data_IF_559208264919
#
_entry.id   IF_559208264919
#
_cell.length_a   1.000
_cell.length_b   1.000
_cell.length_c   1.000
_cell.angle_alpha   90.00
_cell.angle_beta   90.00
_cell.angle_gamma   90.00
#
_symmetry.space_group_name_H-M   'P 1'
#
loop_
_entity.id
_entity.type
_entity.pdbx_description
1 polymer ?
#
# COMPACT_ATOMS: atom_id res chain seq x y z
N UNK A 1 16.22 5.73 9.65
CA UNK A 1 15.56 6.31 8.74
C UNK A 1 14.76 5.98 7.62
N UNK A 2 13.35 5.94 7.35
CA UNK A 2 13.11 4.86 6.46
C UNK A 2 12.91 5.51 4.93
N UNK A 3 13.56 5.06 3.88
CA UNK A 3 13.40 5.46 2.61
C UNK A 3 12.01 5.84 1.64
N UNK A 4 11.78 6.80 1.36
CA UNK A 4 10.30 6.87 0.44
C UNK A 4 10.62 6.87 -0.81
N UNK A 5 10.46 5.91 -1.44
CA UNK A 5 10.62 5.79 -3.51
C UNK A 5 9.06 5.97 -3.82
N UNK A 6 9.19 7.32 -4.82
CA UNK A 6 7.94 7.55 -5.84
C UNK A 6 8.04 6.69 -7.01
N UNK A 7 6.77 6.04 -7.05
CA UNK A 7 6.97 5.12 -8.34
C UNK A 7 6.21 6.05 -9.25
N UNK A 8 6.01 6.63 -10.29
CA UNK A 8 5.46 7.50 -11.33
C UNK A 8 5.67 6.73 -12.42
N UNK A 9 4.56 7.15 -13.67
CA UNK A 9 4.45 6.96 -15.12
C UNK A 9 3.02 7.31 -15.66
N UNK A 10 2.90 7.01 -16.78
CA UNK A 10 1.89 6.71 -17.64
C UNK A 10 0.92 5.55 -16.81
N UNK A 11 -0.63 6.19 -17.50
CA UNK A 11 -1.57 5.10 -17.38
C UNK A 11 -1.36 3.70 -17.72
N UNK A 12 -1.00 2.57 -17.51
CA UNK A 12 -0.86 1.17 -17.88
C UNK A 12 0.67 1.23 -18.13
N UNK A 13 1.45 1.73 -17.38
CA UNK A 13 2.99 2.03 -17.79
C UNK A 13 3.14 0.53 -16.61
N UNK A 14 2.45 -0.33 -16.16
CA UNK A 14 3.01 -1.36 -15.19
C UNK A 14 3.57 -1.18 -13.96
N UNK A 15 3.33 -0.06 -13.40
CA UNK A 15 3.31 0.24 -11.85
C UNK A 15 2.60 -0.54 -10.66
N UNK A 16 1.81 -0.54 -10.47
CA UNK A 16 1.10 -1.47 -10.21
C UNK A 16 1.34 -2.78 -9.87
N UNK A 17 2.15 -3.11 -11.23
CA UNK A 17 2.33 -4.79 -11.08
C UNK A 17 3.86 -4.83 -11.06
N UNK A 18 4.74 -3.57 -10.77
CA UNK A 18 6.28 -3.30 -10.12
C UNK A 18 6.16 -3.85 -8.50
N UNK A 19 4.71 -3.04 -7.85
CA UNK A 19 4.08 -2.74 -6.92
C UNK A 19 3.94 -4.29 -6.20
N UNK A 20 3.34 -5.10 -6.94
CA UNK A 20 3.05 -6.48 -6.47
C UNK A 20 4.32 -7.14 -6.58
N UNK A 21 4.79 -7.10 -7.52
CA UNK A 21 6.75 -7.73 -7.41
C UNK A 21 7.10 -7.42 -6.24
N UNK A 22 7.48 -6.28 -6.19
CA UNK A 22 8.23 -6.20 -4.72
C UNK A 22 7.63 -6.53 -3.59
N UNK A 23 6.51 -6.49 -3.32
CA UNK A 23 5.24 -6.87 -2.09
C UNK A 23 5.66 -8.57 -1.66
N UNK A 24 5.84 -9.24 -3.18
CA UNK A 24 6.23 -10.68 -3.41
C UNK A 24 7.50 -11.10 -3.41
N UNK A 25 8.55 -10.19 -3.46
CA UNK A 25 9.90 -10.46 -3.21
C UNK A 25 10.23 -9.98 -1.56
N UNK A 26 9.17 -8.95 -1.29
CA UNK A 26 9.68 -8.94 0.58
C UNK A 26 9.15 -9.78 1.38
N UNK A 27 8.60 -11.17 1.34
CA UNK A 27 7.77 -12.06 1.67
C UNK A 27 9.46 -13.08 1.30
N UNK A 28 10.08 -13.31 0.59
CA UNK A 28 11.17 -13.75 0.28
C UNK A 28 12.42 -13.16 0.55
N UNK A 29 12.43 -11.90 1.03
CA UNK A 29 13.54 -10.84 1.41
C UNK A 29 13.49 -10.95 3.49
N UNK A 30 12.37 -11.30 3.60
CA UNK A 30 11.90 -11.17 5.14
C UNK A 30 11.55 -9.16 5.36
N UNK A 31 11.27 -8.42 4.40
CA UNK A 31 11.34 -7.28 4.11
C UNK A 31 9.94 -6.43 4.43
N UNK A 32 9.83 -5.69 5.61
CA UNK A 32 8.23 -5.06 5.68
C UNK A 32 8.62 -3.91 5.24
N UNK A 33 7.37 -4.17 3.92
CA UNK A 33 7.27 -2.38 3.13
C UNK A 33 5.77 -1.92 3.44
N UNK A 34 6.26 -0.59 3.34
CA UNK A 34 4.08 0.09 2.75
C UNK A 34 4.31 0.30 1.64
N UNK A 35 3.33 0.30 0.78
CA UNK A 35 2.63 0.42 -0.70
C UNK A 35 1.56 1.94 -0.12
N UNK A 36 1.71 2.66 -0.70
CA UNK A 36 0.74 3.94 -0.76
C UNK A 36 0.30 4.04 -2.30
N UNK A 37 -1.10 3.78 -2.59
CA UNK A 37 -2.09 4.22 -3.64
C UNK A 37 -2.03 5.09 -3.66
N UNK A 38 -2.21 6.33 -4.19
CA UNK A 38 -1.99 8.19 -4.12
C UNK A 38 -3.19 7.76 -5.80
N UNK A 39 -3.76 7.55 -5.95
CA UNK A 39 -5.33 7.31 -6.26
C UNK A 39 -6.11 9.16 -6.45
N UNK A 40 -5.31 10.26 -7.14
CA UNK A 40 -5.88 11.50 -6.56
C UNK A 40 -6.99 12.05 -7.44
N UNK A 41 -8.29 11.62 -7.04
CA UNK A 41 -9.33 12.08 -7.80
C UNK A 41 -9.94 13.55 -7.62
N UNK A 42 -9.49 14.29 -8.63
CA UNK A 42 -9.82 15.80 -8.33
C UNK A 42 -11.54 15.72 -7.55
N UNK A 43 -11.50 16.26 -6.54
CA UNK A 43 -13.36 16.51 -6.06
C UNK A 43 -14.14 16.89 -7.20
N UNK A 44 -14.41 16.37 -8.06
CA UNK A 44 -16.29 16.64 -8.63
C UNK A 44 -17.06 15.15 -8.57
N UNK A 45 -17.65 15.44 -7.38
CA UNK A 45 -19.20 15.36 -6.92
C UNK A 45 -19.85 13.87 -7.55
N UNK A 46 -20.02 13.33 -6.51
CA UNK A 46 -20.20 11.47 -6.84
C UNK A 46 -19.36 10.71 -7.63
N UNK A 47 -18.16 10.62 -7.12
CA UNK A 47 -17.71 9.21 -7.88
C UNK A 47 -16.74 8.75 -6.53
N UNK A 48 -16.96 8.96 -5.08
CA UNK A 48 -16.12 8.12 -4.31
C UNK A 48 -16.56 6.68 -4.28
N UNK A 49 -17.37 5.98 -5.21
CA UNK A 49 -16.83 4.56 -5.03
C UNK A 49 -16.08 4.26 -6.79
N UNK A 50 -15.31 4.74 -7.13
CA UNK A 50 -14.39 4.26 -8.31
C UNK A 50 -13.45 3.93 -8.23
N UNK A 51 -12.48 4.62 -7.02
CA UNK A 51 -11.24 4.49 -6.52
C UNK A 51 -10.99 3.18 -5.83
N UNK A 52 -11.68 2.78 -5.38
CA UNK A 52 -11.32 1.84 -4.36
C UNK A 52 -11.87 -0.01 -5.22
N UNK A 53 -11.46 -0.04 -6.62
CA UNK A 53 -10.91 -1.40 -6.53
C UNK A 53 -10.24 -2.08 -5.38
N UNK A 54 -11.14 -2.97 -4.75
CA UNK A 54 -10.53 -3.71 -3.50
C UNK A 54 -9.12 -4.17 -3.52
N UNK A 55 -7.55 -3.67 -2.59
CA UNK A 55 -6.66 -4.12 -2.12
C UNK A 55 -6.59 -5.75 -3.00
N UNK A 56 -7.29 -6.32 -2.23
CA UNK A 56 -7.95 -7.71 -2.59
C UNK A 56 -7.66 -8.00 -4.53
N UNK A 57 -8.41 -7.19 -5.12
CA UNK A 57 -8.14 -7.14 -6.48
C UNK A 57 -6.77 -7.06 -6.72
N UNK A 58 -6.06 -5.55 -6.37
CA UNK A 58 -4.90 -5.33 -6.77
C UNK A 58 -3.86 -6.43 -6.76
N UNK A 59 -3.85 -6.99 -5.14
CA UNK A 59 -2.65 -7.82 -4.87
C UNK A 59 -3.26 -9.20 -5.30
N UNK A 60 -4.42 -9.41 -5.76
CA UNK A 60 -5.13 -11.09 -5.61
C UNK A 60 -4.80 -11.32 -4.23
N UNK A 61 -5.26 -10.98 -3.34
CA UNK A 61 -5.40 -11.70 -1.64
C UNK A 61 -6.46 -12.15 -1.54
N UNK A 62 -6.60 -12.94 -1.20
CA UNK A 62 -8.39 -14.25 -1.10
C UNK A 62 -8.97 -13.23 -0.17
N UNK A 63 -10.37 -12.38 -0.51
CA UNK A 63 -11.35 -12.89 0.51
C UNK A 63 -11.70 -14.05 1.21
N UNK A 64 -11.42 -13.44 2.57
CA UNK A 64 -11.75 -14.53 3.63
C UNK A 64 -13.14 -14.52 3.93
N UNK A 65 -13.85 -14.89 3.82
CA UNK A 65 -15.65 -14.87 3.85
C UNK A 65 -15.81 -15.12 5.46
N UNK A 66 -16.78 -14.63 6.07
CA UNK A 66 -17.00 -14.95 7.48
C UNK A 66 -17.80 -16.29 7.66
N UNK A 67 -18.18 -16.58 6.78
CA UNK A 67 -19.23 -17.97 5.97
C UNK A 67 -18.49 -19.08 6.78
N UNK A 68 -16.70 -19.04 6.65
CA UNK A 68 -15.82 -20.08 6.03
C UNK A 68 -15.40 -20.36 7.56
N UNK A 69 -16.25 -19.81 8.39
CA UNK A 69 -15.75 -20.46 9.82
C UNK A 69 -16.53 -21.52 10.79
N UNK A 70 -17.49 -21.84 10.12
CA UNK A 70 -18.32 -23.07 10.74
C UNK A 70 -18.56 -24.33 9.69
N UNK A 71 -18.14 -23.85 8.83
CA UNK A 71 -17.91 -25.30 7.79
C UNK A 71 -16.65 -25.58 7.29
N UNK A 72 -15.52 -26.74 7.94
CA UNK A 72 -14.26 -27.16 8.28
C UNK A 72 -14.83 -28.42 7.58
N UNK A 73 -15.06 -28.79 6.36
CA UNK A 73 -14.58 -29.88 5.29
C UNK A 73 -13.43 -30.22 5.32
N UNK A 74 -12.80 -31.47 5.79
CA UNK A 74 -11.98 -31.95 5.74
C UNK A 74 -10.97 -31.99 4.69
N UNK A 75 -11.98 -31.99 3.31
CA UNK A 75 -11.00 -31.62 1.79
C UNK A 75 -10.53 -30.25 1.94
N UNK A 76 -11.23 -29.26 2.30
CA UNK A 76 -10.67 -27.75 2.28
C UNK A 76 -9.29 -28.03 2.89
N UNK A 77 -9.27 -28.39 3.92
CA UNK A 77 -7.17 -28.88 4.61
C UNK A 77 -6.80 -28.93 4.03
N UNK A 78 -7.00 -29.82 2.62
CA UNK A 78 -5.88 -30.48 1.49
C UNK A 78 -5.18 -29.80 1.17
N UNK A 79 -6.25 -28.33 0.23
CA UNK A 79 -5.53 -27.26 -0.61
C UNK A 79 -4.78 -25.78 0.43
N UNK A 80 -5.64 -25.81 1.48
CA UNK A 80 -4.81 -24.68 2.19
C UNK A 80 -3.18 -24.85 2.71
N UNK A 81 -3.00 -26.36 2.60
CA UNK A 81 -1.61 -26.95 3.73
C UNK A 81 -0.33 -26.58 1.82
N UNK A 82 -1.24 -26.20 0.63
CA UNK A 82 -0.13 -26.11 -0.64
C UNK A 82 0.38 -24.80 -0.39
N UNK A 83 0.20 -23.69 -0.20
CA UNK A 83 0.77 -22.52 -0.05
C UNK A 83 0.96 -21.40 1.09
N UNK A 84 2.10 -21.56 1.96
CA UNK A 84 2.95 -21.20 2.63
C UNK A 84 3.01 -19.95 2.82
N UNK A 85 2.81 -19.13 1.62
CA UNK A 85 3.26 -18.12 1.13
C UNK A 85 2.05 -16.80 0.51
N UNK A 86 1.02 -17.71 0.65
CA UNK A 86 -0.31 -16.96 0.36
C UNK A 86 -0.70 -15.37 1.46
N UNK A 87 -0.44 -14.16 0.91
CA UNK A 87 -0.59 -13.01 1.45
C UNK A 87 -2.46 -12.88 1.72
N UNK A 88 -2.32 -12.54 3.01
CA UNK A 88 -3.52 -12.09 3.37
C UNK A 88 -3.96 -11.00 4.21
N UNK A 89 -5.03 -10.06 4.21
CA UNK A 89 -5.28 -8.80 4.95
C UNK A 89 -5.51 -9.42 6.13
N UNK A 90 -5.03 -9.11 7.37
CA UNK A 90 -5.13 -9.52 9.35
C UNK A 90 -5.77 -8.06 9.50
N UNK A 91 -5.72 -7.13 9.27
CA UNK A 91 -6.34 -5.79 9.55
C UNK A 91 -6.82 -5.18 8.92
N UNK A 92 -7.53 -3.91 8.68
CA UNK A 92 -7.67 -3.08 8.48
C UNK A 92 -8.09 -1.39 9.34
N UNK A 93 -7.67 -0.75 8.56
CA UNK A 93 -7.70 0.68 9.69
C UNK A 93 -8.25 1.55 8.65
N UNK A 94 -9.72 1.80 8.51
CA UNK A 94 -10.05 3.16 7.95
C UNK A 94 -10.06 4.62 9.24
N UNK A 95 -9.38 5.60 8.31
CA UNK A 95 -9.51 7.00 8.69
C UNK A 95 -9.85 8.15 7.83
N UNK A 96 -9.83 9.20 8.21
CA UNK A 96 -10.20 10.63 7.50
C UNK A 96 -9.57 10.60 6.32
N UNK A 97 -7.95 10.05 6.86
CA UNK A 97 -6.92 10.23 5.97
C UNK A 97 -6.62 9.55 4.47
N UNK A 98 -7.26 7.74 5.31
CA UNK A 98 -7.05 6.85 4.67
C UNK A 98 -7.20 5.83 4.95
N UNK A 99 -7.31 4.93 4.22
CA UNK A 99 -6.80 3.23 4.53
C UNK A 99 -6.25 2.64 4.66
N UNK A 100 -5.73 1.44 5.72
CA UNK A 100 -4.25 1.15 6.12
C UNK A 100 -4.60 -0.99 6.29
N UNK A 101 -4.08 -1.40 5.29
CA UNK A 101 -4.38 -2.33 5.32
C UNK A 101 -3.29 -3.55 5.45
N UNK A 102 -3.38 -4.33 6.69
CA UNK A 102 -1.95 -5.07 7.48
C UNK A 102 -1.76 -6.21 6.43
N UNK A 103 -1.23 -7.02 6.17
CA UNK A 103 -1.06 -8.03 5.74
C UNK A 103 -0.01 -9.13 6.76
N UNK A 104 -0.69 -10.41 6.19
CA UNK A 104 0.26 -11.51 7.33
C UNK A 104 1.55 -11.87 7.03
N UNK A 105 2.52 -10.88 6.42
CA UNK A 105 3.59 -10.95 6.85
C UNK A 105 4.29 -9.60 6.99
N UNK A 106 3.15 -8.83 7.91
CA UNK A 106 3.79 -7.48 8.57
C UNK A 106 4.00 -6.54 7.02
N UNK A 107 3.63 -6.47 5.82
CA UNK A 107 3.43 -5.50 5.27
C UNK A 107 2.01 -4.58 5.48
N UNK A 108 2.66 -3.19 4.82
CA UNK A 108 1.45 -2.60 4.00
C UNK A 108 0.62 -2.28 3.10
N UNK A 109 -0.57 -2.24 2.61
CA UNK A 109 -1.16 -1.56 1.62
C UNK A 109 -2.37 -0.38 1.69
N UNK A 110 -1.96 0.39 1.59
CA UNK A 110 -2.57 2.43 1.80
C UNK A 110 -3.14 2.91 0.67
N UNK A 111 -4.44 3.17 0.61
CA UNK A 111 -5.21 4.29 0.19
C UNK A 111 -5.14 5.26 1.11
N UNK A 112 -4.84 6.41 0.14
CA UNK A 112 -4.68 8.13 0.29
C UNK A 112 -5.75 9.04 0.10
N UNK A 113 -6.60 9.27 1.06
CA UNK A 113 -8.22 10.08 0.80
C UNK A 113 -7.84 11.56 0.90
N UNK A 114 -7.13 12.26 1.64
CA UNK A 114 -7.09 13.35 1.58
C UNK A 114 -5.62 14.15 2.58
N UNK A 115 -5.09 13.64 3.24
CA UNK A 115 -3.72 14.09 3.53
C UNK A 115 -2.76 13.01 3.89
N UNK A 116 -1.41 13.20 2.54
CA UNK A 116 -1.06 12.42 2.82
C UNK A 116 0.23 12.28 3.90
N UNK A 117 0.65 13.44 4.04
CA UNK A 117 1.68 13.83 6.07
C UNK A 117 0.77 12.67 6.98
N UNK A 118 -0.49 13.25 7.01
CA UNK A 118 -0.76 12.50 8.14
C UNK A 118 -1.11 10.78 8.07
N UNK A 119 -1.13 10.23 6.86
CA UNK A 119 -1.17 8.93 6.64
C UNK A 119 0.10 8.68 6.82
N UNK A 120 1.25 8.90 6.59
CA UNK A 120 2.86 8.93 7.09
C UNK A 120 2.87 8.91 8.46
N UNK A 121 2.44 9.92 8.64
CA UNK A 121 2.42 9.70 10.40
C UNK A 121 1.61 8.27 11.42
N UNK A 122 0.34 8.03 10.70
CA UNK A 122 -0.30 6.97 11.30
C UNK A 122 0.83 5.47 11.01
N UNK A 123 0.85 5.54 9.50
CA UNK A 123 2.19 4.44 9.42
C UNK A 123 3.18 4.73 10.55
N UNK A 124 3.60 5.49 10.78
CA UNK A 124 5.10 5.62 11.53
C UNK A 124 4.38 5.35 12.96
N UNK A 125 3.42 5.65 13.49
CA UNK A 125 2.77 5.33 14.86
C UNK A 125 2.93 3.90 15.14
N UNK A 126 2.47 3.68 13.66
CA UNK A 126 2.67 1.92 14.23
C UNK A 126 3.65 0.94 14.74
N UNK A 127 3.51 -0.04 15.64
CA UNK A 127 4.80 -0.86 16.06
C UNK A 127 5.70 -1.07 14.76
N UNK A 128 4.72 -1.76 14.27
CA UNK A 128 6.13 -2.32 13.24
C UNK A 128 6.81 -1.62 12.55
N UNK A 129 7.96 -2.15 12.21
CA UNK A 129 9.33 -1.36 11.72
C UNK A 129 9.27 -1.73 10.20
N UNK A 130 8.94 -0.45 9.16
CA UNK A 130 9.25 -0.78 7.97
C UNK A 130 10.66 -0.70 7.46
N UNK A 131 10.68 -1.26 6.11
CA UNK A 131 12.59 -1.15 5.55
C UNK A 131 12.12 0.15 4.30
N UNK A 132 11.35 0.01 3.86
CA UNK A 132 11.13 0.55 2.83
C UNK A 132 9.44 1.30 2.52
N UNK A 133 9.27 2.34 1.92
CA UNK A 133 7.57 2.77 1.85
C UNK A 133 7.88 3.35 0.12
N UNK A 134 6.79 2.71 -0.40
CA UNK A 134 6.55 3.04 -1.80
C UNK A 134 5.59 3.85 -2.36
N UNK A 135 5.35 4.81 -2.93
CA UNK A 135 4.20 6.12 -3.43
C UNK A 135 4.10 5.57 -4.62
N UNK A 136 2.86 5.17 -5.46
CA UNK A 136 1.93 4.85 -6.18
C UNK A 136 1.41 6.25 -6.34
N UNK A 137 2.12 6.95 -7.66
CA UNK A 137 1.68 8.33 -7.68
C UNK A 137 1.05 8.08 -9.45
N UNK A 138 -0.28 8.20 -9.84
CA UNK A 138 -1.08 8.47 -10.76
C UNK A 138 -0.96 9.12 -11.95
N UNK A 139 -0.30 9.13 -13.14
CA UNK A 139 -0.58 10.84 -14.42
C UNK A 139 0.95 10.86 -14.33
N UNK A 140 0.87 12.24 -14.61
CA UNK A 140 1.63 13.39 -15.15
C UNK A 140 1.92 14.19 -13.79
N UNK A 141 2.52 13.86 -12.96
CA UNK A 141 2.64 14.58 -11.99
C UNK A 141 3.30 15.70 -12.14
N UNK A 142 3.31 17.47 -11.55
CA UNK A 142 3.78 18.54 -12.04
C UNK A 142 4.70 18.90 -10.79
N UNK A 143 5.85 18.80 -10.59
CA UNK A 143 7.29 18.89 -10.02
C UNK A 143 6.33 19.60 -8.42
N UNK A 144 5.17 20.51 -8.62
CA UNK A 144 4.81 21.07 -7.30
C UNK A 144 3.88 20.29 -6.65
N UNK A 145 3.44 19.08 -6.82
CA UNK A 145 2.67 18.17 -6.05
C UNK A 145 3.47 16.93 -4.96
N UNK A 146 4.64 16.82 -6.07
CA UNK A 146 5.84 15.86 -5.57
C UNK A 146 6.19 16.91 -4.14
N UNK A 147 6.50 18.08 -4.61
CA UNK A 147 7.28 19.06 -3.60
C UNK A 147 6.72 18.83 -1.70
N UNK A 148 5.39 18.85 -2.06
CA UNK A 148 4.40 18.46 -0.79
C UNK A 148 5.00 17.55 0.11
N UNK A 149 5.36 16.18 -1.33
CA UNK A 149 6.27 14.95 -0.48
C UNK A 149 7.08 14.77 0.09
N UNK A 150 8.21 15.48 -0.57
CA UNK A 150 9.42 15.88 -0.14
C UNK A 150 9.24 17.03 0.99
N UNK A 151 8.40 17.79 1.44
CA UNK A 151 8.69 18.14 2.74
C UNK A 151 8.10 18.19 3.94
N UNK A 152 8.12 16.72 4.27
CA UNK A 152 8.52 16.12 5.71
C UNK A 152 9.27 16.46 6.53
N UNK A 153 9.18 18.54 7.07
CA UNK A 153 9.80 19.03 8.45
C UNK A 153 11.21 19.13 7.68
N UNK A 154 10.72 21.01 8.04
CA UNK A 154 12.00 21.93 8.20
C UNK A 154 13.23 21.45 9.42
N UNK A 155 12.38 20.58 10.44
CA UNK A 155 12.80 21.05 11.64
C UNK A 155 13.99 19.82 12.04
N UNK A 156 14.83 19.32 11.29
CA UNK A 156 15.82 17.76 11.42
C UNK A 156 15.94 16.71 12.45
N UNK A 157 14.22 15.86 12.60
CA UNK A 157 13.99 14.72 13.33
C UNK A 157 13.01 13.90 12.05
N UNK A 158 13.42 14.60 10.99
CA UNK A 158 12.57 13.24 10.27
C UNK A 158 12.71 11.96 10.18
N UNK A 159 11.50 10.81 10.71
CA UNK A 159 12.40 9.19 10.79
C UNK A 159 12.27 8.86 9.27
N UNK A 160 11.94 9.77 8.06
CA UNK A 160 12.02 9.67 6.53
C UNK A 160 12.08 10.25 5.72
N UNK A 161 12.87 10.07 4.08
CA UNK A 161 13.63 10.84 3.38
C UNK A 161 13.07 9.99 2.23
N UNK A 162 13.08 11.27 1.42
CA UNK A 162 12.84 10.67 -0.09
C UNK A 162 14.56 9.88 -0.43
N UNK A 163 14.35 8.70 -0.80
CA UNK A 163 15.23 8.22 -1.49
C UNK A 163 15.69 7.73 -2.98
N UNK A 164 14.29 7.79 -3.34
CA UNK A 164 14.67 7.77 -5.54
C UNK A 164 13.07 7.97 -5.92
N UNK A 165 12.90 8.58 -7.04
CA UNK A 165 12.23 8.95 -8.04
C UNK A 165 11.97 8.13 -8.87
N UNK A 166 11.36 6.93 -9.51
CA UNK A 166 11.54 5.75 -10.06
C UNK A 166 10.36 6.48 -11.61
N UNK A 167 10.47 6.56 -12.63
CA UNK A 167 9.24 7.35 -13.66
C UNK A 167 9.54 5.65 -14.68
N UNK A 168 8.40 5.02 -14.93
CA UNK A 168 8.28 3.99 -15.70
C UNK A 168 7.61 4.68 -17.20
N UNK A 169 8.15 4.25 -18.10
CA UNK A 169 8.00 4.69 -19.54
C UNK A 169 6.99 3.50 -20.05
#
# INVERSE_FOLDING_TARGET
>A
MIGITIITGFLGAGKTTLLKNLLNESIEKDKKIAIIHNEFTEKNNNIDKIVFKDINDIYNIPKIKEDDKNNVNNNLKKDIQKNKNELRIINEIDSEEGFIYELNNGCLCCSNKSNFVKLIENILSLKTKYDYIFVEVSGVYDNIQINNLLWLDELNKSKIYLDSIIHIK
#
